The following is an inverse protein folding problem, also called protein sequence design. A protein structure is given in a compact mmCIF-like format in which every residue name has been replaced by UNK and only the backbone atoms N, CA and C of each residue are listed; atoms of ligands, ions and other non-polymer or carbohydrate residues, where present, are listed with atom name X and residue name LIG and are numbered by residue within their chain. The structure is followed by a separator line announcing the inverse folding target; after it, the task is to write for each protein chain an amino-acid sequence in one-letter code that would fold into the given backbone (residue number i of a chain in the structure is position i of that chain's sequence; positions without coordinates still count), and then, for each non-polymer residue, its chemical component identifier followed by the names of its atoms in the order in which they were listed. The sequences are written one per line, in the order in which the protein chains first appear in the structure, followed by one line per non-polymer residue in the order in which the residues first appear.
data_IF_098051841544
#
_entry.id   IF_098051841544
#
_cell.length_a   1.000
_cell.length_b   1.000
_cell.length_c   1.000
_cell.angle_alpha   90.00
_cell.angle_beta   90.00
_cell.angle_gamma   90.00
#
_symmetry.space_group_name_H-M   'P 1'
#
loop_
_entity.id
_entity.type
_entity.pdbx_description
1 polymer ?
#
# COMPACT_ATOMS: atom_id res chain seq x y z
N UNK A 1 14.31 -8.41 4.01
CA UNK A 1 15.04 -6.56 4.12
C UNK A 1 13.98 -6.03 5.02
N UNK A 2 14.45 -5.29 5.83
CA UNK A 2 13.47 -4.31 6.61
C UNK A 2 13.63 -2.79 6.22
N UNK A 3 12.09 -2.91 5.83
CA UNK A 3 11.92 -1.44 5.02
C UNK A 3 12.14 -0.57 5.86
N UNK A 4 12.88 0.48 5.48
CA UNK A 4 12.76 2.29 5.74
C UNK A 4 11.75 2.56 5.30
N UNK A 5 11.11 3.87 6.54
CA UNK A 5 10.48 4.80 6.20
C UNK A 5 11.04 5.60 5.82
N UNK A 6 11.70 6.90 5.07
CA UNK A 6 11.84 8.10 5.14
C UNK A 6 10.63 9.27 5.86
N UNK A 7 11.97 10.23 6.23
CA UNK A 7 10.75 11.37 6.87
C UNK A 7 10.06 12.19 5.81
N UNK A 8 8.70 12.99 5.97
CA UNK A 8 8.24 13.23 5.93
C UNK A 8 8.34 15.35 5.34
N UNK A 9 8.37 15.70 4.24
CA UNK A 9 7.79 16.87 4.46
C UNK A 9 6.60 17.47 5.49
N UNK A 10 6.66 18.81 5.39
CA UNK A 10 5.87 19.38 6.34
C UNK A 10 4.08 19.25 5.57
N UNK A 11 3.67 19.39 6.29
CA UNK A 11 2.00 19.25 5.56
C UNK A 11 1.51 20.75 4.58
N UNK A 12 1.03 20.16 3.63
CA UNK A 12 0.60 21.42 3.05
C UNK A 12 -0.61 21.46 3.28
N UNK A 13 -1.20 22.52 2.92
CA UNK A 13 -2.76 23.32 2.93
C UNK A 13 -3.86 22.12 2.44
N UNK A 14 -3.67 21.22 1.75
CA UNK A 14 -4.49 19.88 1.69
C UNK A 14 -3.95 18.36 2.66
N UNK A 15 -3.53 18.80 3.53
CA UNK A 15 -2.68 17.94 4.67
C UNK A 15 -1.61 16.96 4.51
N UNK A 16 -1.24 16.68 3.14
CA UNK A 16 -0.61 16.13 2.55
C UNK A 16 1.01 16.30 2.95
N UNK A 17 1.58 15.39 3.40
CA UNK A 17 3.22 15.09 3.50
C UNK A 17 3.72 14.50 2.59
N UNK A 18 4.85 14.73 1.59
CA UNK A 18 5.56 14.21 0.66
C UNK A 18 6.27 12.89 1.25
N UNK A 19 6.95 12.14 1.19
CA UNK A 19 8.21 11.80 1.64
C UNK A 19 9.42 11.90 1.12
N UNK A 20 10.27 12.47 1.32
CA UNK A 20 11.39 13.16 1.05
C UNK A 20 12.20 12.43 0.26
N UNK A 21 12.32 11.14 0.06
CA UNK A 21 12.07 9.79 -0.71
C UNK A 21 11.43 9.15 -1.20
N UNK A 22 11.48 9.51 -2.46
CA UNK A 22 9.80 8.02 -2.61
C UNK A 22 10.33 6.66 -1.97
N UNK A 23 9.36 6.21 -1.69
CA UNK A 23 9.74 4.34 -1.23
C UNK A 23 9.43 3.71 -2.03
N UNK A 24 10.18 3.18 -3.17
CA UNK A 24 10.03 2.01 -4.54
C UNK A 24 10.10 0.77 -4.19
N UNK A 25 9.41 0.26 -4.54
CA UNK A 25 8.84 -1.57 -4.40
C UNK A 25 9.09 -2.08 -6.03
N UNK A 26 9.91 -3.20 -6.13
CA UNK A 26 9.66 -3.73 -7.05
C UNK A 26 9.96 -5.06 -6.82
N UNK A 27 9.11 -6.35 -7.79
CA UNK A 27 9.44 -7.42 -7.55
C UNK A 27 10.41 -8.31 -7.27
N UNK A 28 11.93 -7.49 -7.22
CA UNK A 28 12.62 -8.32 -6.17
C UNK A 28 13.11 -8.09 -4.82
N UNK A 29 12.67 -6.48 -5.22
CA UNK A 29 12.88 -6.27 -3.51
C UNK A 29 11.40 -6.60 -2.50
N UNK A 30 10.60 -7.26 -3.18
CA UNK A 30 9.15 -7.81 -2.86
C UNK A 30 9.61 -9.20 -2.47
N UNK A 31 10.28 -10.01 -2.91
CA UNK A 31 10.93 -11.32 -2.45
C UNK A 31 11.21 -11.70 -1.41
N UNK A 32 12.19 -10.86 -0.60
CA UNK A 32 12.74 -10.62 0.59
C UNK A 32 12.16 -10.29 2.05
N UNK A 33 10.59 -9.59 1.47
CA UNK A 33 10.31 -8.36 2.23
C UNK A 33 9.46 -8.73 3.06
N UNK A 34 9.36 -8.71 4.35
CA UNK A 34 8.71 -9.42 5.27
C UNK A 34 6.90 -7.95 5.42
N UNK A 35 5.79 -8.57 5.24
CA UNK A 35 4.74 -7.36 5.54
C UNK A 35 4.88 -7.11 6.81
N UNK A 36 4.59 -5.32 6.62
CA UNK A 36 4.76 -4.67 7.90
C UNK A 36 3.76 -3.83 7.92
N UNK A 37 3.43 -3.81 9.39
CA UNK A 37 2.16 -3.19 9.74
C UNK A 37 2.41 -1.72 10.50
N UNK A 38 3.51 -1.10 11.06
CA UNK A 38 3.40 -0.67 12.63
C UNK A 38 2.99 1.06 11.84
N UNK A 39 3.28 1.15 10.27
CA UNK A 39 2.72 2.82 9.92
C UNK A 39 2.18 2.48 8.69
N UNK A 40 1.40 3.19 8.29
CA UNK A 40 0.74 3.34 6.95
C UNK A 40 1.32 3.06 5.61
N UNK A 41 2.34 3.72 5.55
CA UNK A 41 3.55 3.20 4.08
C UNK A 41 3.98 1.64 4.67
N UNK A 42 4.34 1.87 5.15
CA UNK A 42 4.91 0.11 5.75
C UNK A 42 3.78 -1.02 4.68
N UNK A 43 2.30 -0.92 6.12
CA UNK A 43 1.18 -1.71 5.51
C UNK A 43 1.10 -1.48 3.79
N UNK A 44 0.75 -0.57 3.67
CA UNK A 44 0.57 -0.24 1.68
C UNK A 44 1.80 -1.41 1.10
N UNK A 45 3.09 -1.07 1.41
CA UNK A 45 3.86 -1.50 0.56
C UNK A 45 4.82 -3.12 1.09
N UNK A 46 3.55 -3.61 2.68
CA UNK A 46 3.60 -4.99 2.60
C UNK A 46 2.81 -5.78 1.94
N UNK A 47 1.63 -4.68 1.60
CA UNK A 47 0.09 -5.67 0.85
C UNK A 47 0.72 -5.46 -0.34
N UNK A 48 1.81 -4.86 -0.84
CA UNK A 48 1.85 -4.79 -2.84
C UNK A 48 2.93 -5.54 -3.17
N UNK A 49 3.82 -5.98 -1.64
CA UNK A 49 4.89 -6.99 -1.79
C UNK A 49 4.14 -8.67 -1.36
N UNK A 50 3.35 -8.54 -0.73
CA UNK A 50 2.20 -9.94 -1.00
C UNK A 50 1.69 -10.12 -2.69
N UNK A 51 0.94 -9.23 -3.11
CA UNK A 51 0.77 -9.33 -4.21
C UNK A 51 1.63 -9.88 -5.64
N UNK A 52 2.81 -9.19 -5.37
CA UNK A 52 4.06 -9.21 -6.41
C UNK A 52 4.38 -10.52 -6.02
N UNK A 53 4.77 -11.17 -4.98
CA UNK A 53 4.67 -12.49 -4.60
C UNK A 53 3.89 -13.65 -4.90
N UNK A 54 2.92 -13.60 -5.00
CA UNK A 54 1.71 -14.24 -5.57
C UNK A 54 1.11 -14.74 -3.92
N UNK A 55 1.33 -14.17 -2.77
CA UNK A 55 0.97 -14.93 -1.72
C UNK A 55 -0.38 -14.88 -2.18
N UNK A 56 -1.18 -16.22 -0.98
CA UNK A 56 -2.62 -16.20 -0.94
C UNK A 56 -3.30 -15.72 0.39
N UNK A 57 -2.26 -15.60 1.21
CA UNK A 57 -2.94 -14.94 2.38
C UNK A 57 -2.34 -13.69 2.96
N UNK A 58 -3.30 -12.69 1.61
CA UNK A 58 -3.20 -11.16 1.73
C UNK A 58 -4.21 -10.54 2.63
N UNK A 59 -5.54 -11.50 2.82
CA UNK A 59 -6.49 -10.69 3.55
C UNK A 59 -6.32 -11.09 4.94
N UNK A 60 -5.76 -11.97 5.82
CA UNK A 60 -5.55 -11.94 6.91
C UNK A 60 -4.77 -10.95 7.98
N UNK A 61 -3.85 -10.42 6.88
CA UNK A 61 -2.38 -8.94 7.54
C UNK A 61 -3.23 -7.80 7.24
N UNK A 62 -3.46 -7.63 6.20
CA UNK A 62 -3.28 -6.25 5.53
C UNK A 62 -4.79 -5.71 5.31
N UNK A 63 -5.73 -6.78 4.72
CA UNK A 63 -7.19 -6.22 4.95
C UNK A 63 -7.65 -5.94 6.34
N UNK A 64 -8.82 -5.22 6.04
CA UNK A 64 -9.88 -5.22 7.14
C UNK A 64 -11.29 -6.37 6.77
N UNK A 65 -11.21 -6.91 7.98
CA UNK A 65 -11.88 -8.26 7.61
C UNK A 65 -13.63 -8.31 7.10
N UNK A 66 -14.33 -7.15 6.98
CA UNK A 66 -15.59 -6.99 7.22
C UNK A 66 -16.33 -6.78 5.84
N UNK A 67 -15.65 -6.68 4.52
CA UNK A 67 -16.22 -5.94 2.95
C UNK A 67 -16.25 -7.06 1.73
N UNK A 68 -16.97 -7.42 1.80
CA UNK A 68 -17.25 -8.59 0.63
C UNK A 68 -16.87 -7.72 -0.96
N UNK A 69 -16.70 -5.93 -0.82
CA UNK A 69 -15.98 -5.13 -2.20
C UNK A 69 -14.97 -5.33 -2.21
N UNK A 70 -13.92 -5.85 -1.17
CA UNK A 70 -12.19 -6.47 -0.91
C UNK A 70 -11.90 -6.91 -1.65
N UNK A 71 -12.49 -8.43 -1.81
CA UNK A 71 -12.35 -9.88 -1.64
C UNK A 71 -12.61 -9.27 -3.52
N UNK A 72 -13.51 -8.50 -4.37
CA UNK A 72 -13.65 -8.81 -5.52
C UNK A 72 -12.49 -7.76 -6.19
N UNK A 73 -12.22 -6.96 -5.45
CA UNK A 73 -10.99 -5.90 -6.44
C UNK A 73 -9.23 -6.30 -5.91
N UNK A 74 -9.91 -7.49 -4.65
CA UNK A 74 -8.70 -8.63 -4.76
C UNK A 74 -8.34 -9.73 -5.72
N UNK A 75 -9.38 -10.10 -6.11
CA UNK A 75 -9.02 -11.04 -7.39
C UNK A 75 -8.43 -10.14 -8.75
N UNK A 76 -9.33 -8.99 -8.64
CA UNK A 76 -8.66 -8.21 -9.49
C UNK A 76 -7.21 -8.04 -9.90
N UNK A 77 -6.60 -7.22 -8.41
CA UNK A 77 -5.61 -6.99 -8.25
C UNK A 77 -4.61 -8.25 -8.71
N UNK A 78 -4.99 -9.29 -8.15
CA UNK A 78 -4.12 -10.41 -8.31
C UNK A 78 -3.76 -11.46 -9.81
N UNK A 79 -4.77 -10.09 -10.31
CA UNK A 79 -4.80 -10.84 -12.19
C UNK A 79 -3.24 -10.19 -12.67
N UNK A 80 -3.17 -8.95 -11.76
CA UNK A 80 -1.79 -7.32 -12.67
C UNK A 80 -0.82 -7.95 -12.31
N UNK A 81 0.19 -8.15 -13.31
CA UNK A 81 1.71 -8.32 -13.08
C UNK A 81 1.91 -6.97 -12.46
N UNK A 82 2.60 -6.50 -11.19
CA UNK A 82 2.51 -5.25 -10.71
C UNK A 82 4.49 -5.21 -10.91
N UNK A 83 5.08 -4.27 -11.90
CA UNK A 83 6.23 -4.31 -12.18
C UNK A 83 7.05 -3.11 -11.16
N UNK A 84 6.35 -2.07 -10.63
CA UNK A 84 6.66 -1.18 -9.89
C UNK A 84 5.83 -0.75 -9.15
N UNK A 85 6.09 -0.03 -7.71
CA UNK A 85 5.47 0.75 -6.41
C UNK A 85 6.31 2.00 -6.21
N UNK A 86 5.88 3.18 -5.99
CA UNK A 86 6.22 4.49 -5.51
C UNK A 86 5.61 4.41 -4.54
N UNK A 87 6.02 4.48 -3.23
CA UNK A 87 4.86 5.78 -2.34
C UNK A 87 5.32 6.73 -1.84
N UNK A 88 4.13 7.91 -2.70
CA UNK A 88 4.47 9.35 -2.34
C UNK A 88 5.04 10.23 -1.32
N UNK A 89 3.55 10.28 -0.93
CA UNK A 89 2.62 10.95 -0.42
C UNK A 89 1.94 10.69 0.94
N UNK A 90 1.50 11.24 2.45
CA UNK A 90 0.38 10.25 3.78
C UNK A 90 -0.06 11.40 3.95
N UNK A 91 -1.32 11.41 3.81
CA UNK A 91 -2.17 12.25 4.73
C UNK A 91 -3.06 11.62 5.49
N UNK A 92 -2.25 12.16 7.16
CA UNK A 92 -3.06 11.36 8.09
C UNK A 92 -3.89 12.39 8.71
N UNK A 93 -5.23 11.25 8.80
CA UNK A 93 -6.40 11.71 9.21
C UNK A 93 -6.97 11.32 10.83
N UNK A 94 -6.26 12.34 11.72
CA UNK A 94 -6.03 11.68 12.98
C UNK A 94 -5.63 11.05 13.34
N UNK A 95 -5.12 9.61 14.16
CA UNK A 95 -4.84 9.10 15.36
C UNK A 95 -4.50 7.43 14.50
N UNK A 96 -6.05 7.22 13.55
CA UNK A 96 -6.22 6.25 13.36
C UNK A 96 -7.06 5.82 11.63
N UNK A 97 -6.87 7.01 11.25
CA UNK A 97 -6.93 6.79 9.65
C UNK A 97 -5.52 7.85 8.86
N UNK A 98 -5.51 6.93 7.83
CA UNK A 98 -4.94 7.85 6.88
C UNK A 98 -4.83 7.47 5.31
N UNK A 99 -4.16 8.31 4.53
CA UNK A 99 -3.99 8.13 2.97
C UNK A 99 -2.85 8.40 2.48
N UNK A 100 -2.73 6.97 1.95
CA UNK A 100 -1.41 7.25 0.92
C UNK A 100 -1.88 7.46 -0.53
N UNK A 101 -0.66 8.26 -1.12
CA UNK A 101 -0.87 8.30 -2.56
C UNK A 101 0.49 7.51 -3.02
N UNK A 102 0.18 6.78 -3.70
CA UNK A 102 0.99 5.66 -4.58
C UNK A 102 1.14 6.00 -5.94
N UNK A 103 2.70 5.81 -7.01
CA UNK A 103 2.16 5.13 -8.21
C UNK A 103 2.74 4.05 -8.21
N UNK A 104 1.96 3.65 -10.03
CA UNK A 104 1.87 2.41 -9.41
C UNK A 104 2.50 2.21 -10.99
N UNK A 105 3.28 0.99 -11.64
CA UNK A 105 3.31 0.15 -12.50
C UNK A 105 3.16 -1.14 -13.14
N UNK A 106 1.64 -1.27 -14.03
CA UNK A 106 1.46 -2.94 -14.06
C UNK A 106 1.47 -3.45 -15.74
N UNK A 107 1.29 -4.60 -15.63
CA UNK A 107 0.71 -4.73 -16.85
C UNK A 107 -0.51 -6.02 -16.89
N UNK A 108 -1.19 -5.36 -17.75
CA UNK A 108 -2.65 -6.44 -18.05
C UNK A 108 -2.77 -7.26 -19.49
N UNK A 109 -2.79 -8.27 -19.44
CA UNK A 109 -3.23 -9.42 -20.84
C UNK A 109 -2.01 -8.51 -21.83
N UNK A 110 -0.85 -8.66 -21.17
CA UNK A 110 0.39 -8.00 -21.88
C UNK A 110 0.22 -6.43 -22.24
N UNK A 111 -0.45 -5.30 -21.61
CA UNK A 111 -0.82 -4.69 -21.84
C UNK A 111 0.35 -3.78 -21.05
N UNK A 112 1.25 -3.01 -20.87
CA UNK A 112 1.65 -1.66 -19.78
C UNK A 112 0.69 -0.39 -19.36
N UNK A 113 0.44 -0.69 -18.41
CA UNK A 113 -0.33 0.94 -17.67
C UNK A 113 0.18 1.18 -16.52
N UNK A 114 0.23 2.22 -16.56
CA UNK A 114 1.21 3.37 -15.09
C UNK A 114 0.48 4.38 -14.72
N UNK A 115 -0.04 4.70 -13.23
CA UNK A 115 -0.98 5.34 -12.58
C UNK A 115 -0.67 6.01 -11.30
N UNK A 116 -1.23 6.72 -10.82
CA UNK A 116 -1.04 7.53 -9.41
C UNK A 116 -2.27 7.16 -8.68
N UNK A 117 -2.56 6.39 -7.54
CA UNK A 117 -3.73 6.20 -7.01
C UNK A 117 -3.52 6.30 -5.22
N UNK A 118 -4.57 6.43 -4.47
CA UNK A 118 -4.76 6.27 -3.44
C UNK A 118 -5.35 5.60 -2.30
N UNK A 119 -4.64 4.97 -1.45
CA UNK A 119 -4.63 3.79 -0.75
C UNK A 119 -5.11 4.32 0.58
N UNK A 120 -6.58 4.12 0.90
CA UNK A 120 -6.92 4.27 2.56
C UNK A 120 -6.59 3.10 3.83
N UNK A 121 -6.40 3.68 4.75
CA UNK A 121 -5.67 2.66 5.88
C UNK A 121 -6.28 3.04 7.28
N UNK A 122 -6.79 2.52 7.58
CA UNK A 122 -7.29 2.71 9.00
C UNK A 122 -6.38 0.96 10.10
N UNK A 123 -6.54 2.06 11.43
CA UNK A 123 -6.12 1.00 12.34
C UNK A 123 -7.25 0.53 13.22
N UNK A 124 -7.29 -0.47 14.27
CA UNK A 124 -8.12 -0.71 15.58
C UNK A 124 -7.50 -0.33 16.46
N UNK A 125 -7.68 0.63 17.53
CA UNK A 125 -7.72 1.49 18.42
C UNK A 125 -5.78 2.28 17.93
N UNK A 126 -5.21 2.45 19.22
CA UNK A 126 -4.08 3.35 18.91
C UNK A 126 -2.95 2.91 18.90
N UNK A 127 -2.76 1.60 18.82
CA UNK A 127 -1.73 0.58 18.99
C UNK A 127 -1.82 -0.68 18.13
N UNK A 128 -2.67 -0.34 17.13
CA UNK A 128 -2.99 -2.17 16.84
C UNK A 128 -1.87 -1.80 14.65
N UNK A 129 -2.53 -2.88 14.21
CA UNK A 129 -2.06 -2.98 12.71
C UNK A 129 -2.89 -2.20 11.93
N UNK A 130 -2.26 -1.25 11.07
CA UNK A 130 -2.50 -0.39 9.85
C UNK A 130 -2.87 -1.69 8.78
N UNK A 131 -4.38 -1.38 8.38
CA UNK A 131 -5.21 -2.19 7.51
C UNK A 131 -5.62 -1.31 6.48
N UNK A 132 -5.24 -1.84 5.41
CA UNK A 132 -6.20 -1.29 4.04
C UNK A 132 -7.65 -1.47 3.95
N UNK A 133 -8.07 -0.21 3.69
CA UNK A 133 -9.81 -0.12 4.32
C UNK A 133 -10.08 -0.42 2.68
N UNK A 134 -9.32 0.24 1.91
CA UNK A 134 -10.12 -0.01 0.58
C UNK A 134 -8.99 0.11 -0.34
N UNK A 135 -8.62 -0.77 -1.22
CA UNK A 135 -7.72 -1.24 -1.94
C UNK A 135 -7.89 -0.48 -3.12
N UNK A 136 -6.27 0.23 -3.84
CA UNK A 136 -6.72 1.06 -4.89
C UNK A 136 -7.76 0.77 -6.06
N UNK A 137 -8.45 1.81 -7.09
CA UNK A 137 -9.75 1.30 -8.10
C UNK A 137 -8.46 1.76 -9.42
#
# INVERSE_FOLDING_TARGET
MVLKIPPTTERDDDGWADYTEPIVLTPEEAADMSPGDANPAAAVVGFYAALMRGDDDVDGHVLCPDDDIIASKLEMLRSWTIHRLEVRSIRPRGTRRATVRVAIEIEIDGTHDAGTDEVKLQRKGEVGPWRIERPPT
#
